data_IF_434428614481
#
_entry.id   IF_434428614481
#
_cell.length_a   1.000
_cell.length_b   1.000
_cell.length_c   1.000
_cell.angle_alpha   90.00
_cell.angle_beta   90.00
_cell.angle_gamma   90.00
#
_symmetry.space_group_name_H-M   'P 1'
#
loop_
_entity.id
_entity.type
_entity.pdbx_description
1 polymer ?
#
# COMPACT_ATOMS: atom_id res chain seq x y z
N UNK A 1 -14.67 -5.75 -4.37
CA UNK A 1 -14.49 -4.75 -3.26
C UNK A 1 -13.05 -4.36 -4.17
N UNK A 2 -12.44 -3.12 -4.45
CA UNK A 2 -11.41 -2.57 -5.20
C UNK A 2 -10.52 -2.43 -3.36
N UNK A 3 -8.99 -3.09 -3.56
CA UNK A 3 -8.50 -3.08 -2.96
C UNK A 3 -7.38 -1.79 -2.68
N UNK A 4 -7.18 -0.80 -1.69
CA UNK A 4 -6.69 -0.18 -2.08
C UNK A 4 -4.66 0.34 -1.33
N UNK A 5 -5.13 -0.42 -0.41
CA UNK A 5 -3.69 -0.77 0.06
C UNK A 5 -2.51 -1.93 -0.02
N UNK A 6 -1.44 -1.93 -0.33
CA UNK A 6 -0.49 -3.47 -0.61
C UNK A 6 0.70 -2.86 0.30
N UNK A 7 0.48 -4.41 1.44
CA UNK A 7 1.87 -4.34 1.80
C UNK A 7 2.66 -4.69 0.61
N UNK A 8 4.28 -4.64 1.06
CA UNK A 8 5.48 -4.86 -0.23
C UNK A 8 5.21 -6.26 -0.33
N UNK A 9 4.57 -7.15 0.98
CA UNK A 9 4.66 -8.45 0.24
C UNK A 9 3.94 -8.96 -0.49
N UNK A 10 2.92 -8.25 -0.75
CA UNK A 10 1.91 -8.76 -1.69
C UNK A 10 1.51 -8.18 -3.28
N UNK A 11 2.71 -6.83 -3.66
CA UNK A 11 2.81 -6.39 -4.82
C UNK A 11 4.32 -7.21 -5.04
N UNK A 12 4.54 -6.70 -6.21
CA UNK A 12 5.94 -7.00 -7.72
C UNK A 12 5.80 -5.96 -8.57
N UNK A 13 7.10 -6.19 -9.33
CA UNK A 13 7.59 -5.29 -10.31
C UNK A 13 6.47 -4.90 -11.22
N UNK A 14 5.69 -5.81 -11.40
CA UNK A 14 4.73 -6.20 -13.01
C UNK A 14 3.46 -5.12 -12.38
N UNK A 15 3.54 -4.54 -10.90
CA UNK A 15 2.60 -3.90 -10.58
C UNK A 15 2.87 -1.95 -10.73
N UNK A 16 3.40 -1.49 -11.44
CA UNK A 16 4.15 -0.28 -11.46
C UNK A 16 3.09 0.43 -11.97
N UNK A 17 1.74 0.11 -12.63
CA UNK A 17 0.84 1.11 -12.66
C UNK A 17 -0.12 1.91 -11.47
N UNK A 18 0.06 0.51 -10.73
CA UNK A 18 -1.26 0.38 -9.81
C UNK A 18 -0.27 0.77 -7.97
N UNK A 19 0.73 0.29 -8.33
CA UNK A 19 1.38 1.06 -6.90
C UNK A 19 3.03 2.42 -7.50
N UNK A 20 2.86 2.92 -8.41
CA UNK A 20 3.74 3.19 -9.18
C UNK A 20 5.92 2.83 -9.32
N UNK A 21 6.31 3.61 -9.57
CA UNK A 21 7.94 2.78 -9.62
C UNK A 21 8.51 2.46 -8.07
N UNK A 22 8.38 3.60 -7.52
CA UNK A 22 8.66 3.12 -6.14
C UNK A 22 8.28 1.94 -5.36
N UNK A 23 6.86 1.90 -5.23
CA UNK A 23 5.97 1.00 -4.51
C UNK A 23 6.31 -0.36 -4.97
N UNK A 24 6.23 -0.37 -6.61
CA UNK A 24 6.57 -1.55 -7.29
C UNK A 24 7.84 -2.31 -7.39
N UNK A 25 8.58 -1.55 -6.94
CA UNK A 25 10.55 -2.05 -6.61
C UNK A 25 10.46 -1.84 -5.12
N UNK A 26 9.73 -1.46 -4.22
CA UNK A 26 10.06 -1.79 -2.77
C UNK A 26 9.09 -3.26 -2.72
N UNK A 27 8.47 -3.46 -3.61
CA UNK A 27 7.38 -5.21 -3.34
C UNK A 27 8.28 -5.98 -4.22
N UNK A 28 9.14 -5.66 -4.83
CA UNK A 28 10.42 -6.95 -5.70
C UNK A 28 11.28 -7.08 -4.59
N UNK A 29 11.61 -5.75 -4.40
CA UNK A 29 12.95 -6.06 -3.30
C UNK A 29 12.32 -7.11 -1.92
N UNK A 30 11.47 -7.08 -1.46
CA UNK A 30 10.87 -7.82 -0.73
C UNK A 30 10.71 -8.96 -1.10
N UNK A 31 9.96 -9.28 -2.17
CA UNK A 31 9.81 -10.64 -2.85
C UNK A 31 11.41 -11.58 -3.12
N UNK A 32 12.38 -10.51 -3.16
CA UNK A 32 13.62 -11.12 -3.15
C UNK A 32 14.20 -11.04 -2.11
N UNK A 33 13.50 -11.28 -0.94
CA UNK A 33 13.94 -11.17 0.63
C UNK A 33 15.19 -10.29 0.79
N UNK A 34 15.67 -9.16 0.18
CA UNK A 34 16.37 -7.87 0.42
C UNK A 34 15.54 -7.51 1.98
N UNK A 35 16.46 -7.05 2.91
CA UNK A 35 16.37 -6.35 4.09
C UNK A 35 15.50 -4.97 3.86
N UNK A 36 14.16 -4.95 3.49
CA UNK A 36 13.12 -3.63 3.44
C UNK A 36 12.56 -4.07 4.12
N UNK A 37 12.82 -2.73 5.35
CA UNK A 37 11.89 -2.05 6.34
C UNK A 37 10.29 -2.18 5.70
N UNK A 38 9.64 -3.36 6.42
CA UNK A 38 8.17 -3.66 6.87
C UNK A 38 6.97 -2.26 6.24
N UNK A 39 6.78 -2.38 5.36
CA UNK A 39 5.77 -1.22 4.62
C UNK A 39 4.52 -1.55 3.75
N UNK A 40 3.87 -0.66 3.46
CA UNK A 40 2.80 -1.01 2.24
C UNK A 40 2.94 0.43 1.31
N UNK A 41 2.01 0.35 0.25
CA UNK A 41 1.74 1.18 -0.41
C UNK A 41 0.20 1.06 -0.98
N UNK A 42 -0.12 3.01 -1.00
CA UNK A 42 -1.31 3.71 -1.51
C UNK A 42 -1.83 3.42 -3.08
N UNK A 43 -2.59 2.52 -3.56
CA UNK A 43 -2.45 2.77 -4.75
C UNK A 43 -2.38 3.92 -5.79
N UNK A 44 -2.28 4.07 -6.66
CA UNK A 44 -2.64 5.07 -7.97
C UNK A 44 -4.54 5.63 -8.34
N UNK A 45 -5.10 3.99 -8.12
CA UNK A 45 -6.19 4.67 -8.11
C UNK A 45 -6.90 4.78 -6.87
N UNK A 46 -6.55 4.43 -5.57
CA UNK A 46 -6.84 5.33 -4.62
C UNK A 46 -6.94 6.65 -4.48
N UNK A 47 -5.61 7.47 -5.35
CA UNK A 47 -5.58 8.65 -5.74
C UNK A 47 -6.34 9.05 -6.93
N UNK A 48 -7.00 8.38 -7.75
CA UNK A 48 -7.52 8.43 -8.97
C UNK A 48 -9.37 8.48 -7.90
N UNK A 49 -9.19 7.96 -6.84
CA UNK A 49 -10.78 7.54 -6.32
C UNK A 49 -10.76 9.23 -5.56
N UNK A 50 -9.65 9.56 -5.00
CA UNK A 50 -9.36 11.08 -3.86
C UNK A 50 -9.91 12.00 -4.49
N UNK A 51 -9.43 12.39 -6.15
CA UNK A 51 -10.35 13.47 -7.22
C UNK A 51 -11.63 13.36 -7.18
N UNK A 52 -12.24 11.92 -7.93
CA UNK A 52 -13.37 11.48 -8.06
C UNK A 52 -14.50 12.18 -6.59
N UNK A 53 -13.85 11.63 -5.43
CA UNK A 53 -14.58 12.16 -4.46
C UNK A 53 -14.65 13.91 -3.41
N UNK A 54 -14.33 14.45 -4.67
CA UNK A 54 -13.83 16.20 -4.86
C UNK A 54 -12.87 16.25 -3.27
N UNK A 55 -11.39 15.56 -3.44
CA UNK A 55 -10.20 16.01 -2.26
C UNK A 55 -10.49 15.76 -1.50
N UNK A 56 -11.32 14.09 -1.41
CA UNK A 56 -11.67 13.66 -0.04
C UNK A 56 -11.29 12.55 0.24
N UNK A 57 -10.58 11.41 1.64
CA UNK A 57 -10.56 10.71 1.18
C UNK A 57 -11.68 9.81 1.55
N UNK A 58 -11.93 8.65 1.04
CA UNK A 58 -13.11 7.78 1.20
C UNK A 58 -12.85 7.24 2.53
N UNK A 59 -13.84 7.27 3.71
CA UNK A 59 -13.98 6.43 4.80
C UNK A 59 -13.48 4.63 4.74
N UNK A 60 -13.36 4.11 3.76
CA UNK A 60 -13.10 2.73 3.38
C UNK A 60 -11.84 2.94 3.37
N UNK A 61 -11.18 3.91 2.19
CA UNK A 61 -9.65 3.64 2.19
C UNK A 61 -9.31 4.06 3.44
N UNK A 62 -9.68 4.92 4.31
CA UNK A 62 -9.33 5.29 5.24
C UNK A 62 -8.43 4.40 6.57
N UNK A 63 -9.84 3.20 6.29
CA UNK A 63 -10.53 2.44 7.41
C UNK A 63 -9.03 1.09 7.08
N UNK A 64 -8.95 1.02 5.63
CA UNK A 64 -7.64 0.09 4.67
C UNK A 64 -6.21 0.70 5.12
N UNK A 65 -6.08 1.94 5.16
CA UNK A 65 -4.73 1.92 5.45
C UNK A 65 -4.97 2.15 7.20
N UNK A 66 -5.70 2.64 7.70
CA UNK A 66 -5.15 2.35 9.11
C UNK A 66 -5.32 0.60 9.84
N UNK A 67 -6.01 0.08 9.01
CA UNK A 67 -5.97 -1.34 9.29
C UNK A 67 -4.61 -2.04 9.05
N UNK A 68 -4.15 -1.39 7.91
CA UNK A 68 -2.69 -2.49 7.05
C UNK A 68 -1.90 -1.21 8.34
N UNK A 69 -1.76 -0.20 8.75
CA UNK A 69 -0.88 0.06 9.20
C UNK A 69 -0.83 -0.95 10.88
N UNK A 70 -2.12 -0.82 11.51
CA UNK A 70 -1.66 -2.12 12.94
C UNK A 70 -1.36 -3.22 12.49
N UNK A 71 -2.08 -3.77 11.45
CA UNK A 71 -0.52 -4.65 11.04
C UNK A 71 0.61 -4.56 10.65
N UNK A 72 1.19 -3.71 10.08
CA UNK A 72 2.81 -3.06 10.40
C UNK A 72 3.03 -3.09 11.14
N UNK A 73 2.26 -2.39 12.16
CA UNK A 73 2.78 -2.24 13.73
C UNK A 73 2.98 -3.60 14.24
N UNK A 74 1.93 -4.60 14.26
CA UNK A 74 1.88 -5.89 14.79
C UNK A 74 3.25 -6.76 14.68
N UNK A 75 3.67 -6.90 13.41
CA UNK A 75 4.99 -6.93 12.58
C UNK A 75 6.22 -6.98 12.71
N UNK A 76 6.33 -5.81 13.38
CA UNK A 76 7.26 -5.00 13.92
C UNK A 76 7.17 -4.96 15.11
N UNK A 77 6.21 -5.18 15.73
CA UNK A 77 6.32 -5.45 17.58
C UNK A 77 6.41 -3.51 18.39
N UNK A 78 6.00 -2.79 17.13
CA UNK A 78 5.87 -1.29 17.96
C UNK A 78 4.48 -0.48 17.48
N UNK A 79 4.21 0.47 18.51
CA UNK A 79 2.82 0.98 18.39
C UNK A 79 3.89 2.86 18.66
#
# INVERSE_FOLDING_TARGET
MTKYVYMFAEGNAGMRNLLGGKGANLAEMTGLGLPVPRGFTITTEACTRYYDDGEKISADIEKEIFDTLAHTESIIGKK
#
